data_IF_586799109359
#
_entry.id   IF_586799109359
#
_cell.length_a   1.000
_cell.length_b   1.000
_cell.length_c   1.000
_cell.angle_alpha   90.00
_cell.angle_beta   90.00
_cell.angle_gamma   90.00
#
_symmetry.space_group_name_H-M   'P 1'
#
loop_
_entity.id
_entity.type
_entity.pdbx_description
1 polymer ?
#
# COMPACT_ATOMS: atom_id res chain seq x y z
N UNK A 1 -3.45 -17.51 -11.32
CA UNK A 1 -2.31 -16.17 -10.91
C UNK A 1 -2.25 -15.61 -12.05
N UNK A 2 -2.27 -15.96 -13.28
CA UNK A 2 -2.60 -15.67 -14.60
C UNK A 2 -3.71 -14.56 -14.36
N UNK A 3 -5.13 -14.77 -14.37
CA UNK A 3 -5.96 -13.88 -14.33
C UNK A 3 -6.14 -12.96 -13.31
N UNK A 4 -5.63 -12.47 -12.55
CA UNK A 4 -4.91 -11.61 -11.49
C UNK A 4 -4.44 -10.91 -12.31
N UNK A 5 -3.19 -11.03 -12.74
CA UNK A 5 -2.37 -10.26 -13.77
C UNK A 5 -2.77 -9.54 -14.77
N UNK A 6 -3.13 -10.48 -15.64
CA UNK A 6 -4.10 -9.86 -16.79
C UNK A 6 -5.52 -8.57 -16.40
N UNK A 7 -6.30 -8.71 -15.02
CA UNK A 7 -6.47 -7.81 -14.63
C UNK A 7 -6.39 -6.76 -14.24
N UNK A 8 -4.79 -6.88 -13.66
CA UNK A 8 -4.42 -5.41 -12.98
C UNK A 8 -3.47 -4.96 -14.14
N UNK A 9 -2.97 -5.47 -15.03
CA UNK A 9 -2.83 -5.12 -16.77
C UNK A 9 -3.56 -4.42 -17.35
N UNK A 10 -4.91 -5.12 -17.44
CA UNK A 10 -6.45 -3.86 -18.12
C UNK A 10 -6.14 -2.83 -17.27
N UNK A 11 -6.74 -2.76 -16.07
CA UNK A 11 -6.62 -1.60 -15.05
C UNK A 11 -5.18 -0.73 -15.04
N UNK A 12 -4.20 -0.86 -15.65
CA UNK A 12 -3.06 -0.03 -15.75
C UNK A 12 -3.23 0.24 -17.08
N UNK A 13 -3.93 -0.17 -18.08
CA UNK A 13 -4.19 0.66 -19.14
C UNK A 13 -5.35 1.55 -19.15
N UNK A 14 -6.38 1.19 -18.76
CA UNK A 14 -7.83 2.00 -18.19
C UNK A 14 -7.35 3.43 -16.93
N UNK A 15 -6.37 3.13 -16.27
CA UNK A 15 -5.99 4.29 -15.12
C UNK A 15 -4.79 4.56 -14.95
N UNK A 16 -4.20 5.20 -16.01
CA UNK A 16 -2.64 5.49 -16.20
C UNK A 16 -1.56 5.69 -14.94
N UNK A 17 -0.92 5.46 -15.02
CA UNK A 17 -0.07 5.66 -13.49
C UNK A 17 0.48 6.97 -13.56
N UNK A 18 0.59 7.96 -14.54
CA UNK A 18 1.43 9.15 -14.47
C UNK A 18 0.59 10.14 -13.85
N UNK A 19 -1.10 9.63 -13.70
CA UNK A 19 -2.04 10.37 -12.89
C UNK A 19 -2.13 10.60 -11.76
N UNK A 20 -1.03 9.76 -11.03
CA UNK A 20 -1.19 9.59 -9.86
C UNK A 20 -1.12 10.94 -8.83
N UNK A 21 -2.07 10.52 -8.40
CA UNK A 21 -1.77 12.55 -7.58
C UNK A 21 -2.15 11.97 -6.12
N UNK A 22 -0.66 12.67 -5.65
CA UNK A 22 -0.60 12.63 -4.45
C UNK A 22 -0.20 13.60 -3.61
N UNK A 23 -0.03 14.79 -3.21
CA UNK A 23 0.35 16.12 -3.12
C UNK A 23 1.56 15.78 -2.62
N UNK A 24 3.24 16.58 -2.76
CA UNK A 24 4.22 16.47 -2.36
C UNK A 24 4.41 17.65 -1.47
N UNK A 25 4.17 17.59 0.17
CA UNK A 25 3.71 18.97 1.09
C UNK A 25 4.86 19.81 0.68
N UNK A 26 4.65 21.07 0.95
CA UNK A 26 5.71 22.12 0.63
C UNK A 26 6.92 22.35 1.13
N UNK A 27 6.79 21.44 2.72
CA UNK A 27 7.81 21.70 3.62
C UNK A 27 8.64 20.08 3.20
N UNK A 28 8.68 20.05 2.26
CA UNK A 28 9.54 19.02 1.85
C UNK A 28 10.88 18.60 2.54
N UNK A 29 12.26 17.89 2.75
CA UNK A 29 13.15 17.94 3.39
C UNK A 29 13.98 17.52 2.41
N UNK A 30 13.47 17.17 1.62
CA UNK A 30 14.49 16.43 0.91
C UNK A 30 14.72 17.23 -0.63
N UNK A 31 15.41 18.13 -1.34
CA UNK A 31 15.85 18.79 -2.78
C UNK A 31 14.71 17.77 -3.96
N UNK A 32 14.27 18.63 -4.61
CA UNK A 32 13.40 17.79 -5.60
C UNK A 32 13.54 19.07 -7.02
N UNK A 33 14.21 18.27 -7.73
CA UNK A 33 14.75 19.17 -8.97
C UNK A 33 13.64 20.35 -9.83
N UNK A 34 13.75 21.33 -9.71
CA UNK A 34 12.37 22.56 -10.05
C UNK A 34 11.76 22.04 -11.71
N UNK A 35 12.51 21.31 -12.28
CA UNK A 35 11.91 20.52 -13.87
C UNK A 35 11.13 19.63 -13.45
N UNK A 36 10.77 18.77 -12.19
CA UNK A 36 9.85 17.84 -11.99
C UNK A 36 8.57 18.71 -11.16
N UNK A 37 7.89 18.64 -12.49
CA UNK A 37 6.36 19.44 -12.41
C UNK A 37 5.36 19.21 -11.87
N UNK A 38 5.16 17.36 -12.29
CA UNK A 38 3.90 16.42 -12.11
C UNK A 38 3.97 15.97 -10.83
N UNK A 39 2.95 15.39 -10.14
CA UNK A 39 2.85 15.09 -8.57
C UNK A 39 3.48 13.89 -8.90
N UNK A 40 3.19 12.83 -10.21
CA UNK A 40 3.79 11.46 -10.20
C UNK A 40 5.29 11.79 -10.07
N UNK A 41 6.08 12.27 -11.16
CA UNK A 41 7.07 12.12 -11.26
C UNK A 41 7.89 12.68 -9.76
N UNK A 42 7.68 13.47 -9.25
CA UNK A 42 8.06 14.36 -7.61
C UNK A 42 7.99 12.97 -7.20
N UNK A 43 6.61 12.04 -6.62
CA UNK A 43 6.69 11.13 -5.43
C UNK A 43 8.12 9.84 -6.11
N UNK A 44 8.25 9.91 -7.76
CA UNK A 44 9.05 8.34 -8.09
C UNK A 44 10.58 9.09 -7.74
N UNK A 45 10.74 10.53 -7.88
CA UNK A 45 11.83 10.76 -7.87
C UNK A 45 12.14 10.73 -5.90
N UNK A 46 11.55 11.49 -5.19
CA UNK A 46 11.42 11.39 -3.66
C UNK A 46 11.63 9.51 -3.42
N UNK A 47 11.18 8.28 -4.01
CA UNK A 47 11.19 7.49 -3.38
C UNK A 47 12.56 6.59 -3.97
N UNK A 48 12.96 7.32 -5.26
CA UNK A 48 14.54 6.87 -5.49
C UNK A 48 15.41 7.52 -5.22
N UNK A 49 15.72 8.52 -4.67
CA UNK A 49 16.89 9.60 -4.38
C UNK A 49 16.94 9.58 -2.77
N UNK A 50 16.13 9.56 -1.84
CA UNK A 50 15.97 10.23 -0.48
C UNK A 50 16.26 8.85 0.62
N UNK A 51 16.90 7.92 -0.36
CA UNK A 51 17.29 6.69 0.94
C UNK A 51 18.26 7.10 1.95
N UNK A 52 19.73 7.51 1.17
CA UNK A 52 20.90 8.17 1.94
C UNK A 52 20.25 8.98 2.84
N UNK A 53 19.28 10.14 2.65
CA UNK A 53 18.81 11.15 3.59
C UNK A 53 18.13 10.34 4.19
N UNK A 54 17.34 9.46 4.46
CA UNK A 54 16.62 8.88 5.59
C UNK A 54 18.03 7.94 6.23
N UNK A 55 18.62 6.58 6.04
CA UNK A 55 19.51 5.96 6.42
C UNK A 55 20.59 6.62 7.38
N UNK A 56 20.76 8.55 6.87
CA UNK A 56 21.95 9.17 7.76
C UNK A 56 21.49 10.06 8.83
N UNK A 57 19.63 9.67 8.88
CA UNK A 57 19.01 10.80 9.60
C UNK A 57 19.03 10.04 11.24
N UNK A 58 20.00 10.32 12.45
CA UNK A 58 19.79 9.75 13.47
C UNK A 58 18.54 10.66 14.38
N UNK A 59 18.08 11.56 14.17
CA UNK A 59 16.79 11.99 14.96
C UNK A 59 15.36 11.67 14.65
N UNK A 60 15.54 11.10 13.56
CA UNK A 60 14.56 10.51 12.98
C UNK A 60 12.97 11.37 12.61
N UNK A 61 13.89 12.78 12.13
CA UNK A 61 12.87 13.63 11.49
C UNK A 61 12.63 13.44 9.95
N UNK A 62 13.24 12.82 8.83
CA UNK A 62 12.86 12.37 7.74
C UNK A 62 11.86 11.27 8.32
N UNK A 63 12.07 9.77 8.74
CA UNK A 63 10.96 9.12 9.18
C UNK A 63 9.73 9.75 9.27
N UNK A 64 9.75 10.26 10.39
CA UNK A 64 8.51 11.34 11.04
C UNK A 64 7.83 12.23 10.04
N UNK A 65 8.58 12.88 8.99
CA UNK A 65 8.02 13.54 8.27
C UNK A 65 7.17 12.48 6.96
N UNK A 66 7.88 11.41 6.85
CA UNK A 66 7.28 10.50 5.39
C UNK A 66 6.15 9.48 6.03
N UNK A 67 6.09 9.67 7.30
CA UNK A 67 4.93 9.05 7.89
C UNK A 67 3.83 9.80 8.38
N UNK A 68 3.97 11.33 8.80
CA UNK A 68 3.27 12.24 9.35
C UNK A 68 2.88 13.08 7.95
N UNK A 69 3.53 13.73 7.48
CA UNK A 69 3.67 14.98 6.71
C UNK A 69 3.19 14.44 4.97
N UNK A 70 3.93 13.60 4.99
CA UNK A 70 4.08 13.53 3.58
C UNK A 70 2.86 12.02 3.25
N UNK A 71 3.03 10.96 4.89
CA UNK A 71 1.98 10.22 4.61
C UNK A 71 0.79 10.27 5.33
N UNK A 72 0.40 11.57 5.27
CA UNK A 72 -1.22 11.97 6.23
C UNK A 72 -1.02 11.36 7.52
N UNK A 73 -0.22 10.63 8.11
CA UNK A 73 -0.91 10.06 9.15
C UNK A 73 -0.33 10.41 10.62
N UNK A 74 -0.91 11.82 11.01
CA UNK A 74 -0.55 12.38 11.96
C UNK A 74 -0.83 12.08 13.33
N UNK A 75 -1.51 11.12 13.44
CA UNK A 75 -1.24 10.36 15.15
C UNK A 75 0.43 9.63 15.51
N UNK A 76 0.65 9.10 14.54
CA UNK A 76 1.99 8.27 14.53
C UNK A 76 3.38 9.39 14.75
N UNK A 77 2.94 9.73 16.24
CA UNK A 77 3.75 11.19 16.69
C UNK A 77 4.81 10.38 17.34
N UNK A 78 6.46 11.44 17.52
CA UNK A 78 7.13 11.31 17.56
C UNK A 78 7.58 11.04 19.44
N UNK A 79 7.88 10.04 20.02
CA UNK A 79 7.86 9.59 21.22
C UNK A 79 8.92 8.36 21.31
N UNK A 80 9.69 8.23 22.59
CA UNK A 80 10.51 6.72 22.94
C UNK A 80 9.97 5.51 22.28
N UNK A 81 8.61 5.00 22.36
CA UNK A 81 8.20 4.33 21.46
C UNK A 81 7.64 3.86 20.10
N UNK A 82 7.61 4.95 19.58
CA UNK A 82 7.69 4.84 18.21
C UNK A 82 8.66 5.00 17.43
N UNK A 83 9.63 5.36 18.41
CA UNK A 83 11.63 5.45 17.48
C UNK A 83 12.05 4.32 17.72
N UNK A 84 11.55 3.74 18.67
CA UNK A 84 11.47 1.72 19.04
C UNK A 84 11.34 0.92 18.13
N UNK A 85 10.17 1.65 18.00
CA UNK A 85 9.39 0.68 16.68
C UNK A 85 9.68 1.19 15.54
N UNK A 86 10.16 2.03 15.03
CA UNK A 86 10.97 2.51 13.54
C UNK A 86 12.15 1.79 13.49
N UNK A 87 12.73 1.63 14.49
CA UNK A 87 14.30 1.13 14.95
C UNK A 87 14.20 -0.63 14.37
N UNK A 88 13.40 -1.12 14.92
CA UNK A 88 12.83 -2.24 15.30
C UNK A 88 12.48 -3.11 13.68
N UNK A 89 11.36 -2.01 13.16
CA UNK A 89 10.98 -2.40 11.81
C UNK A 89 11.93 -2.91 10.79
N UNK A 90 13.15 -1.78 10.67
CA UNK A 90 14.00 -1.55 10.40
C UNK A 90 14.93 -2.84 9.94
N UNK A 91 14.86 -3.16 11.59
CA UNK A 91 15.80 -4.85 11.52
C UNK A 91 14.67 -5.84 11.32
N UNK A 92 13.25 -5.99 11.73
CA UNK A 92 12.85 -7.00 11.36
C UNK A 92 12.09 -7.05 9.97
N UNK A 93 12.26 -6.50 8.82
CA UNK A 93 12.12 -6.12 7.64
C UNK A 93 12.92 -6.80 7.10
N UNK A 94 14.53 -6.77 7.31
CA UNK A 94 15.48 -7.50 6.79
C UNK A 94 15.20 -9.20 7.10
N UNK A 95 14.98 -9.36 8.20
CA UNK A 95 14.78 -10.94 9.02
C UNK A 95 13.06 -11.56 7.90
N UNK A 96 12.69 -10.76 7.16
CA UNK A 96 11.68 -11.25 6.61
C UNK A 96 10.20 -11.89 7.40
N UNK A 97 10.21 -11.42 8.49
CA UNK A 97 9.36 -11.67 9.94
C UNK A 97 9.35 -10.52 10.70
N UNK A 98 7.59 -10.06 10.66
CA UNK A 98 7.19 -8.96 11.98
C UNK A 98 6.82 -9.48 13.07
N UNK A 99 6.78 -8.60 13.91
CA UNK A 99 5.76 -8.96 15.46
C UNK A 99 4.55 -8.14 15.30
N UNK A 100 3.84 -8.90 15.51
CA UNK A 100 2.35 -7.96 16.04
C UNK A 100 2.27 -6.37 16.37
N UNK A 101 3.53 -5.77 17.29
CA UNK A 101 3.92 -4.67 17.45
C UNK A 101 4.08 -3.50 16.38
N UNK A 102 4.87 -4.59 15.83
CA UNK A 102 4.93 -3.69 14.09
C UNK A 102 4.24 -3.85 13.04
N UNK A 103 3.40 -4.87 12.72
CA UNK A 103 2.56 -4.49 12.12
C UNK A 103 1.65 -4.30 12.30
N UNK A 104 0.83 -4.01 13.37
CA UNK A 104 -0.22 -2.87 13.87
C UNK A 104 -0.01 -1.37 13.33
N UNK A 105 1.41 -1.21 12.76
CA UNK A 105 1.54 0.08 12.31
C UNK A 105 1.94 -0.25 11.07
N UNK A 106 1.80 -1.03 10.57
CA UNK A 106 2.53 -0.99 8.72
C UNK A 106 2.19 -0.02 7.98
N UNK A 107 1.20 0.73 8.18
CA UNK A 107 0.44 1.60 7.15
C UNK A 107 1.44 2.47 7.59
N UNK A 108 2.10 3.00 8.35
CA UNK A 108 3.43 4.18 8.94
C UNK A 108 4.24 3.35 8.31
N UNK A 109 4.73 2.36 8.89
CA UNK A 109 6.25 2.02 8.90
C UNK A 109 6.41 1.72 7.52
N UNK A 110 5.90 0.70 7.07
CA UNK A 110 5.77 0.46 5.14
C UNK A 110 6.46 2.09 4.53
N UNK A 111 6.04 2.73 4.38
CA UNK A 111 6.41 4.27 4.10
C UNK A 111 7.77 4.10 4.11
N UNK A 112 8.41 4.48 5.57
CA UNK A 112 10.05 4.67 5.39
C UNK A 112 10.80 3.20 4.94
N UNK A 113 10.28 2.36 5.13
CA UNK A 113 10.90 1.15 4.27
C UNK A 113 10.69 1.25 2.45
N UNK A 114 9.81 1.51 2.08
CA UNK A 114 9.45 1.90 0.84
C UNK A 114 9.93 3.09 0.18
N UNK A 115 10.99 3.77 0.70
CA UNK A 115 11.76 4.49 0.24
C UNK A 115 12.96 4.46 0.73
N UNK A 116 13.90 3.83 1.55
CA UNK A 116 15.02 3.19 1.48
C UNK A 116 14.85 2.34 0.58
N UNK A 117 14.51 1.27 0.50
CA UNK A 117 14.50 0.19 -0.59
C UNK A 117 13.41 0.47 -1.07
N UNK A 118 13.26 1.42 -2.28
CA UNK A 118 11.73 1.54 -2.97
C UNK A 118 11.98 0.15 -3.88
N UNK A 119 13.05 -0.71 -4.66
CA UNK A 119 13.38 -1.94 -5.49
C UNK A 119 13.18 -3.27 -4.68
N UNK A 120 12.32 -3.48 -2.98
CA UNK A 120 12.47 -4.50 -2.01
C UNK A 120 11.00 -4.37 -1.68
N UNK A 121 10.52 -2.90 -1.08
CA UNK A 121 9.09 -2.70 -0.33
C UNK A 121 8.60 -1.82 -1.09
N UNK A 122 7.29 -2.19 -0.81
CA UNK A 122 5.80 -1.28 -1.07
C UNK A 122 5.29 -0.38 0.10
N UNK A 123 4.68 0.04 0.17
CA UNK A 123 3.73 1.06 0.95
C UNK A 123 2.68 -0.31 1.48
N UNK A 124 2.67 -0.47 2.64
CA UNK A 124 1.24 -1.67 2.96
C UNK A 124 0.28 -0.20 3.36
N UNK A 125 -0.61 0.16 2.47
CA UNK A 125 -1.54 1.14 3.09
C UNK A 125 -3.06 0.62 2.78
N UNK A 126 -4.04 0.82 3.69
CA UNK A 126 -5.21 0.20 3.59
C UNK A 126 -6.24 0.31 2.53
N UNK A 127 -5.90 0.95 1.50
CA UNK A 127 -6.74 1.13 0.28
C UNK A 127 -5.65 0.14 -0.78
N UNK A 128 -4.67 0.41 -0.71
CA UNK A 128 -3.39 -0.72 -1.75
C UNK A 128 -4.42 -1.95 -1.21
N UNK A 129 -4.43 -2.25 -0.10
CA UNK A 129 -4.91 -3.90 0.21
C UNK A 129 -6.34 -4.04 0.39
N UNK A 130 -7.22 -3.02 0.23
CA UNK A 130 -8.62 -2.84 -0.13
C UNK A 130 -8.72 -3.73 -1.08
N UNK A 131 -8.01 -2.79 -1.81
CA UNK A 131 -8.04 -3.21 -3.50
C UNK A 131 -7.40 -4.46 -3.89
N UNK A 132 -6.26 -5.03 -3.51
CA UNK A 132 -5.44 -6.37 -3.86
C UNK A 132 -6.49 -7.06 -2.97
N UNK A 133 -6.78 -7.15 -1.78
CA UNK A 133 -8.07 -8.32 -1.50
C UNK A 133 -9.23 -8.69 -2.17
N UNK A 134 -9.74 -7.10 -2.78
CA UNK A 134 -11.10 -7.53 -4.01
C UNK A 134 -10.79 -8.21 -5.49
N UNK A 135 -9.40 -7.73 -5.73
CA UNK A 135 -8.88 -8.59 -6.30
C UNK A 135 -8.42 -10.18 -6.82
N UNK A 136 -7.74 -10.25 -5.77
CA UNK A 136 -7.90 -11.42 -5.15
C UNK A 136 -8.88 -12.41 -4.94
N UNK A 137 -9.92 -11.97 -4.22
CA UNK A 137 -10.91 -12.30 -4.18
C UNK A 137 -11.77 -12.88 -5.52
N UNK A 138 -12.02 -11.92 -6.29
CA UNK A 138 -12.76 -12.13 -7.44
C UNK A 138 -12.06 -12.89 -8.76
N UNK A 139 -11.18 -13.15 -8.62
CA UNK A 139 -9.60 -13.30 -9.41
C UNK A 139 -8.93 -14.44 -9.21
N UNK A 140 -8.95 -14.86 -7.88
CA UNK A 140 -8.09 -16.62 -7.82
C UNK A 140 -9.39 -17.61 -7.76
N UNK A 141 -8.90 -18.73 -7.32
CA UNK A 141 -9.87 -19.70 -7.01
C UNK A 141 -10.13 -20.10 -5.27
N UNK A 142 -9.10 -19.91 -4.84
CA UNK A 142 -8.88 -20.01 -2.85
C UNK A 142 -7.89 -19.13 -2.44
N UNK A 143 -8.78 -17.48 -2.45
CA UNK A 143 -8.06 -16.67 -1.92
C UNK A 143 -7.50 -16.72 -1.10
N UNK A 144 -6.23 -16.20 -1.06
CA UNK A 144 -5.14 -16.54 0.22
C UNK A 144 -4.88 -14.94 0.93
N UNK A 145 -5.94 -13.59 1.33
CA UNK A 145 -5.91 -12.50 1.43
C UNK A 145 -4.64 -12.02 2.32
N UNK A 146 -4.52 -10.93 2.48
CA UNK A 146 -3.60 -9.83 2.94
C UNK A 146 -4.68 -9.27 3.93
N UNK A 147 -4.00 -9.42 5.47
CA UNK A 147 -4.72 -8.83 6.50
C UNK A 147 -4.72 -6.98 6.60
N UNK A 148 -5.92 -6.68 6.28
CA UNK A 148 -5.95 -5.03 6.02
C UNK A 148 -5.75 -4.14 7.30
N UNK A 149 -4.85 -3.36 7.49
CA UNK A 149 -4.66 -2.54 8.10
C UNK A 149 -5.93 -1.31 8.59
N UNK A 150 -5.72 -0.51 10.04
CA UNK A 150 -6.74 -0.06 10.29
C UNK A 150 -7.01 1.25 9.00
N UNK A 151 -7.63 1.20 8.26
CA UNK A 151 -8.04 2.63 7.55
C UNK A 151 -9.23 3.01 7.70
N UNK A 152 -8.62 4.43 7.58
CA UNK A 152 -9.85 5.57 8.03
C UNK A 152 -10.06 6.49 7.29
N UNK A 153 -11.31 6.17 6.26
CA UNK A 153 -11.46 7.78 5.37
C UNK A 153 -11.90 7.54 3.54
N UNK A 154 -12.84 8.08 3.42
CA UNK A 154 -13.32 8.25 2.28
C UNK A 154 -14.20 7.12 1.72
N UNK A 155 -14.65 7.24 0.51
CA UNK A 155 -15.69 6.32 -0.38
C UNK A 155 -15.31 4.96 -0.06
N UNK A 156 -14.08 3.89 0.10
CA UNK A 156 -13.70 2.84 0.77
C UNK A 156 -14.65 2.38 1.84
N UNK A 157 -14.69 3.19 2.99
CA UNK A 157 -15.31 3.11 4.40
C UNK A 157 -16.79 3.03 4.39
N UNK A 158 -17.47 3.07 3.28
CA UNK A 158 -19.07 2.81 3.22
C UNK A 158 -19.00 1.50 2.75
N UNK A 159 -18.08 0.34 2.74
CA UNK A 159 -18.04 -0.89 1.70
C UNK A 159 -17.02 -1.73 2.75
N UNK A 160 -17.50 -2.10 4.32
CA UNK A 160 -16.66 -2.82 4.96
C UNK A 160 -16.60 -4.42 4.19
N UNK A 161 -15.23 -4.29 3.61
CA UNK A 161 -15.02 -5.61 2.42
C UNK A 161 -15.01 -7.33 3.48
N UNK A 162 -14.56 -6.82 4.87
CA UNK A 162 -14.83 -8.09 5.43
C UNK A 162 -16.22 -8.70 5.61
N UNK A 163 -17.10 -7.65 5.59
CA UNK A 163 -18.21 -8.23 5.79
C UNK A 163 -18.79 -9.07 4.84
N UNK A 164 -18.58 -8.20 3.21
CA UNK A 164 -18.53 -8.96 2.22
C UNK A 164 -17.96 -10.08 1.68
N UNK A 165 -16.74 -10.24 1.94
CA UNK A 165 -16.32 -11.66 2.04
C UNK A 165 -17.59 -12.58 3.03
N UNK A 166 -17.37 -12.51 4.29
CA UNK A 166 -18.43 -13.18 5.42
C UNK A 166 -19.64 -13.53 4.52
N UNK A 167 -20.76 -12.63 4.13
CA UNK A 167 -21.68 -12.99 3.31
C UNK A 167 -21.51 -13.45 2.43
N UNK A 168 -20.56 -13.53 1.30
CA UNK A 168 -20.37 -14.15 -0.02
C UNK A 168 -20.21 -16.03 0.13
N UNK A 169 -20.58 -16.40 1.30
CA UNK A 169 -20.17 -18.01 1.76
C UNK A 169 -18.40 -18.65 0.86
N UNK A 170 -18.09 -17.74 0.36
CA UNK A 170 -16.93 -18.37 -0.23
C UNK A 170 -15.60 -18.74 0.67
N UNK A 171 -14.77 -19.79 0.51
CA UNK A 171 -13.68 -19.88 1.32
C UNK A 171 -13.17 -19.36 1.22
N UNK A 172 -12.36 -18.56 2.11
CA UNK A 172 -11.15 -16.89 1.99
C UNK A 172 -10.31 -17.68 3.20
N UNK A 173 -8.79 -17.70 3.12
CA UNK A 173 -7.82 -17.60 4.10
C UNK A 173 -7.25 -16.35 4.25
N UNK A 174 -6.80 -16.15 5.58
CA UNK A 174 -5.73 -14.77 5.76
C UNK A 174 -3.95 -15.25 5.70
N UNK A 175 -3.58 -14.70 5.26
CA UNK A 175 -2.31 -14.74 5.52
C UNK A 175 -1.42 -13.72 7.02
N UNK A 176 -0.75 -14.67 7.49
CA UNK A 176 -0.24 -14.60 9.20
C UNK A 176 0.59 -13.15 8.92
N UNK A 177 0.14 -12.37 9.82
CA UNK A 177 0.90 -11.11 9.80
C UNK A 177 2.49 -10.79 10.27
N UNK A 178 2.86 -11.88 10.24
CA UNK A 178 4.25 -12.78 10.35
C UNK A 178 4.69 -12.22 9.25
N UNK A 179 4.78 -12.99 8.10
CA UNK A 179 5.06 -12.89 6.72
C UNK A 179 3.97 -11.87 5.28
N UNK A 180 3.12 -11.41 6.06
CA UNK A 180 2.26 -11.07 4.96
C UNK A 180 2.57 -9.19 4.25
N UNK A 181 3.52 -8.99 5.16
CA UNK A 181 4.14 -8.06 4.37
C UNK A 181 5.23 -8.36 3.72
N UNK A 182 6.16 -9.28 3.73
CA UNK A 182 7.18 -9.59 2.64
C UNK A 182 6.20 -10.40 1.43
N UNK A 183 5.06 -11.47 1.79
CA UNK A 183 4.57 -11.87 0.88
C UNK A 183 4.00 -10.48 -0.27
N UNK A 184 3.77 -9.58 0.72
CA UNK A 184 3.22 -8.57 -0.51
C UNK A 184 3.73 -8.08 -0.92
N UNK A 185 5.21 -7.63 -0.40
CA UNK A 185 6.35 -7.08 -1.51
C UNK A 185 6.48 -8.34 -2.91
N UNK A 186 6.80 -8.96 -2.26
CA UNK A 186 7.33 -10.46 -3.62
C UNK A 186 6.25 -10.42 -4.40
N UNK A 187 4.73 -10.64 -4.05
CA UNK A 187 3.65 -10.35 -5.25
C UNK A 187 3.50 -9.23 -5.95
N UNK A 188 3.99 -7.82 -5.19
CA UNK A 188 4.05 -6.68 -5.91
C UNK A 188 5.22 -6.80 -6.94
N UNK A 189 6.64 -7.47 -6.59
CA UNK A 189 7.64 -7.28 -7.77
C UNK A 189 6.95 -8.41 -8.77
N UNK A 190 6.52 -9.20 -8.84
CA UNK A 190 5.99 -10.34 -10.01
C UNK A 190 4.59 -9.32 -11.18
N UNK A 191 3.91 -8.92 -10.04
CA UNK A 191 3.27 -7.94 -10.78
C UNK A 191 3.33 -6.64 -11.55
N UNK A 192 4.64 -6.47 -11.04
CA UNK A 192 5.08 -5.12 -11.53
C UNK A 192 6.14 -5.57 -12.97
N UNK A 193 6.46 -6.51 -12.53
CA UNK A 193 7.39 -7.44 -14.09
C UNK A 193 6.08 -7.60 -15.21
N UNK A 194 5.06 -8.25 -15.08
CA UNK A 194 3.87 -8.52 -15.68
C UNK A 194 3.26 -7.47 -16.01
N UNK A 195 2.83 -6.46 -15.49
CA UNK A 195 1.95 -5.12 -15.96
C UNK A 195 2.96 -4.05 -16.34
N UNK A 196 3.96 -3.95 -15.90
CA UNK A 196 5.10 -2.59 -16.50
C UNK A 196 6.15 -3.33 -17.03
N UNK A 197 6.47 -4.72 -17.59
CA UNK A 197 7.61 -4.96 -18.08
C UNK A 197 9.00 -5.24 -16.98
N UNK A 198 10.21 -5.44 -17.83
CA UNK A 198 11.16 -5.67 -16.85
C UNK A 198 11.71 -4.11 -15.86
N UNK A 199 11.34 -2.89 -16.42
CA UNK A 199 11.58 -2.38 -15.43
C UNK A 199 10.94 -1.87 -14.25
N UNK A 200 9.50 -2.46 -14.78
CA UNK A 200 8.25 -2.14 -13.34
C UNK A 200 8.97 -2.63 -12.21
N UNK A 201 8.81 -1.04 -11.34
CA UNK A 201 8.66 -1.15 -9.80
C UNK A 201 7.74 -1.68 -9.11
N UNK A 202 7.80 -1.79 -8.39
CA UNK A 202 6.59 -2.33 -6.92
C UNK A 202 5.63 -1.06 -6.80
N UNK A 203 6.43 -0.01 -6.88
CA UNK A 203 5.67 1.74 -6.51
C UNK A 203 4.75 1.58 -6.94
N UNK A 204 5.03 0.87 -8.60
CA UNK A 204 4.09 1.44 -9.46
C UNK A 204 3.04 0.66 -9.40
N UNK A 205 2.93 -0.57 -8.98
CA UNK A 205 1.67 -1.83 -8.72
C UNK A 205 0.85 -0.87 -7.01
N UNK A 206 1.75 -0.37 -6.41
CA UNK A 206 1.28 0.18 -5.00
C UNK A 206 0.41 1.35 -5.67
N UNK A 207 0.85 2.30 -6.27
CA UNK A 207 -0.01 3.51 -6.70
C UNK A 207 -1.09 3.24 -7.48
N UNK A 208 -0.92 2.15 -8.26
CA UNK A 208 -2.22 1.92 -9.01
C UNK A 208 -3.28 1.71 -8.29
N UNK A 209 -2.94 0.33 -7.58
CA UNK A 209 -3.91 -0.09 -6.33
C UNK A 209 -4.35 0.86 -5.03
N UNK A 210 -3.74 2.24 -4.83
CA UNK A 210 -4.33 2.79 -4.16
C UNK A 210 -5.29 3.48 -5.20
N UNK A 211 -4.97 4.23 -6.39
CA UNK A 211 -5.27 5.04 -6.87
C UNK A 211 -6.60 4.68 -7.61
N UNK A 212 -7.19 3.55 -8.06
CA UNK A 212 -8.89 2.63 -8.13
C UNK A 212 -9.36 2.29 -6.64
N UNK A 213 -8.67 2.63 -5.90
CA UNK A 213 -9.68 2.02 -4.67
C UNK A 213 -10.56 2.69 -4.34
N UNK A 214 -10.68 3.90 -4.58
CA UNK A 214 -11.71 4.35 -4.20
C UNK A 214 -13.00 5.28 -5.15
N UNK A 215 -12.56 4.74 -6.83
CA UNK A 215 -13.51 4.61 -7.61
C UNK A 215 -13.45 3.62 -8.81
N UNK A 216 -12.64 2.45 -9.01
CA UNK A 216 -12.94 1.46 -10.13
C UNK A 216 -13.24 0.29 -8.96
N UNK A 217 -12.64 0.23 -7.52
CA UNK A 217 -13.06 -1.40 -6.58
C UNK A 217 -14.75 -0.60 -5.98
N UNK A 218 -14.82 0.64 -5.54
CA UNK A 218 -15.92 0.91 -5.23
C UNK A 218 -16.59 0.49 -6.17
N UNK A 219 -16.88 1.35 -7.51
CA UNK A 219 -18.16 1.06 -8.67
C UNK A 219 -18.18 -0.46 -9.20
N UNK A 220 -17.22 -1.23 -9.15
CA UNK A 220 -17.41 -2.73 -8.96
C UNK A 220 -18.23 -2.87 -8.01
N UNK A 221 -17.90 -3.09 -6.52
CA UNK A 221 -18.89 -2.80 -5.47
C UNK A 221 -20.02 -2.89 -5.32
N UNK A 222 -20.25 -1.75 -5.50
CA UNK A 222 -21.60 -1.23 -6.05
C UNK A 222 -22.67 -1.93 -7.32
N UNK A 223 -21.72 -2.07 -8.07
CA UNK A 223 -22.53 -2.97 -9.24
C UNK A 223 -22.88 -4.62 -9.12
N UNK A 224 -22.11 -5.09 -8.37
CA UNK A 224 -22.22 -6.75 -7.92
C UNK A 224 -22.61 -6.85 -6.69
N UNK A 225 -22.54 -6.25 -5.67
CA UNK A 225 -23.19 -6.48 -4.24
C UNK A 225 -24.74 -6.08 -4.39
N UNK A 226 -25.28 -6.18 -3.67
CA UNK A 226 -26.97 -6.51 -3.13
C UNK A 226 -27.45 -7.15 -2.43
N UNK A 227 -28.10 -6.46 -1.19
CA UNK A 227 -28.51 -6.93 -0.05
C UNK A 227 -30.07 -6.89 0.04
N UNK A 228 -30.57 -8.57 0.20
CA UNK A 228 -31.66 -8.39 0.95
C UNK A 228 -32.12 -8.75 1.88
N UNK A 229 -32.56 -7.82 2.95
CA UNK A 229 -33.33 -8.14 4.30
C UNK A 229 -34.08 -8.27 4.74
N UNK A 230 -34.20 -9.10 5.14
CA UNK A 230 -35.83 -9.69 5.43
C UNK A 230 -36.33 -9.56 6.65
N UNK A 231 -36.83 -8.76 6.74
CA UNK A 231 -37.80 -7.95 8.12
C UNK A 231 -39.03 -9.30 8.92
N UNK A 232 -38.23 -9.52 10.08
CA UNK A 232 -39.11 -10.34 10.69
C UNK A 232 -40.16 -9.96 11.49
#
# INVERSE_FOLDING_TARGET
MDRLEKIIKQLSVENPINKFEWKVPENCPFYIPDDIVDQYSRNVYLKENCSHAILSDKSLDNHYWLIQIWGGIGSFKQHEKNNKRILKFLTEVEGERLTKFNFDCISSLSKVASFIHPDRFAIYDSRAIYTLNWLLFNHTEKPELFPQPAGRGGEIAKYDIQTIFRLSKRDVTYRSYINAYHDYCKLLVQLAKSVFGESGKLYMVEMLLFMIAPTKIVQQIESCVSLKVEIV
#
